data_IF_345431478169
#
_entry.id   IF_345431478169
#
_cell.length_a   1.000
_cell.length_b   1.000
_cell.length_c   1.000
_cell.angle_alpha   90.00
_cell.angle_beta   90.00
_cell.angle_gamma   90.00
#
_symmetry.space_group_name_H-M   'P 1'
#
loop_
_entity.id
_entity.type
_entity.pdbx_description
1 polymer ?
#
# COMPACT_ATOMS: atom_id res chain seq x y z
N UNK A 1 -10.31 -58.20 23.97
CA UNK A 1 -9.65 -57.36 24.68
C UNK A 1 -7.90 -57.98 24.25
N UNK A 2 -7.05 -56.85 23.30
CA UNK A 2 -5.67 -56.76 23.76
C UNK A 2 -5.54 -55.87 22.94
N UNK A 3 -5.41 -54.55 23.34
CA UNK A 3 -4.67 -53.21 23.66
C UNK A 3 -3.22 -53.62 22.32
N UNK A 4 -2.73 -53.07 21.56
CA UNK A 4 -1.38 -52.29 21.33
C UNK A 4 -1.51 -51.22 21.10
N UNK A 5 -0.28 -50.60 21.90
CA UNK A 5 -0.02 -49.09 22.23
C UNK A 5 1.30 -49.23 21.83
N UNK A 6 1.87 -48.64 20.64
CA UNK A 6 3.09 -47.64 20.91
C UNK A 6 3.55 -47.10 19.02
N UNK A 7 3.58 -45.11 20.25
CA UNK A 7 4.76 -44.05 18.92
C UNK A 7 4.32 -44.27 17.26
N UNK A 8 4.71 -42.79 16.71
CA UNK A 8 5.50 -41.58 17.35
C UNK A 8 4.70 -40.79 16.10
N UNK A 9 4.97 -39.27 17.08
CA UNK A 9 4.44 -38.44 16.24
C UNK A 9 5.37 -38.25 15.44
N UNK A 10 4.85 -37.86 13.55
CA UNK A 10 4.96 -36.78 12.55
C UNK A 10 3.46 -36.19 12.22
N UNK A 11 4.34 -35.22 12.54
CA UNK A 11 5.35 -33.99 12.40
C UNK A 11 4.50 -32.95 11.45
N UNK A 12 3.83 -31.75 12.30
CA UNK A 12 2.93 -30.71 12.02
C UNK A 12 3.98 -29.98 11.38
N UNK A 13 4.39 -29.77 9.89
CA UNK A 13 4.81 -28.96 9.63
C UNK A 13 3.92 -28.67 8.36
N UNK A 14 3.02 -27.58 8.42
CA UNK A 14 2.43 -26.39 7.44
C UNK A 14 3.63 -25.90 6.31
N UNK A 15 3.37 -26.71 5.21
CA UNK A 15 3.94 -25.87 4.11
C UNK A 15 2.76 -25.37 3.60
N UNK A 16 2.27 -24.15 3.97
CA UNK A 16 1.77 -22.78 3.33
C UNK A 16 2.33 -22.90 2.16
N UNK A 17 1.98 -23.58 1.39
CA UNK A 17 2.40 -22.74 -0.35
C UNK A 17 2.17 -21.58 -0.22
N UNK A 18 2.36 -20.90 -0.23
CA UNK A 18 2.30 -19.31 -0.59
C UNK A 18 2.94 -19.16 -1.84
N UNK A 19 3.16 -19.96 -3.28
CA UNK A 19 3.73 -19.94 -3.90
C UNK A 19 4.73 -18.57 -4.26
N UNK A 20 5.75 -18.25 -4.05
CA UNK A 20 6.45 -17.17 -4.43
C UNK A 20 6.66 -16.60 -5.87
N UNK A 21 5.55 -16.62 -6.38
CA UNK A 21 5.10 -16.11 -7.68
C UNK A 21 4.71 -14.85 -8.68
N UNK A 22 5.94 -14.32 -7.57
CA UNK A 22 5.17 -12.88 -7.74
C UNK A 22 6.35 -12.21 -8.14
N UNK A 23 7.84 -12.60 -7.50
CA UNK A 23 8.91 -11.48 -7.91
C UNK A 23 9.32 -11.36 -9.88
N UNK A 24 8.60 -11.68 -10.81
CA UNK A 24 9.05 -11.79 -11.94
C UNK A 24 8.04 -11.86 -13.02
N UNK A 25 6.68 -11.42 -12.77
CA UNK A 25 6.08 -11.03 -13.97
C UNK A 25 6.47 -10.43 -15.09
N UNK A 26 7.52 -10.20 -16.12
CA UNK A 26 7.75 -9.29 -17.01
C UNK A 26 6.63 -8.37 -17.48
N UNK A 27 5.02 -8.71 -16.77
CA UNK A 27 4.80 -7.35 -17.05
C UNK A 27 4.88 -6.59 -16.12
N UNK A 28 4.73 -5.02 -17.42
CA UNK A 28 5.08 -3.86 -17.04
C UNK A 28 5.02 -3.33 -15.51
N UNK A 29 6.20 -2.69 -15.13
CA UNK A 29 6.60 -2.81 -13.81
C UNK A 29 5.06 -1.32 -13.52
N UNK A 30 5.00 -1.65 -12.25
CA UNK A 30 4.15 -0.65 -11.57
C UNK A 30 3.89 0.78 -11.96
N UNK A 31 5.13 1.39 -12.43
CA UNK A 31 4.76 2.60 -12.55
C UNK A 31 4.42 3.02 -14.13
N UNK A 32 4.63 2.15 -15.02
CA UNK A 32 4.32 2.27 -16.34
C UNK A 32 2.76 1.22 -16.36
N UNK A 33 2.36 1.52 -15.06
CA UNK A 33 0.53 0.22 -15.32
C UNK A 33 -0.13 1.85 -15.68
N UNK A 34 -1.27 1.69 -16.45
CA UNK A 34 -1.82 3.12 -17.04
C UNK A 34 -3.22 2.66 -16.83
N UNK A 35 -4.23 3.17 -17.35
CA UNK A 35 -5.63 3.13 -17.77
C UNK A 35 -6.24 1.76 -18.11
N UNK A 36 -5.34 1.26 -19.40
CA UNK A 36 -5.45 0.00 -20.29
C UNK A 36 -5.27 -0.75 -18.84
N UNK A 37 -4.02 -0.79 -18.62
CA UNK A 37 -4.68 -2.24 -17.23
C UNK A 37 -5.49 -2.07 -16.09
N UNK A 38 -5.50 -0.95 -15.78
CA UNK A 38 -6.91 -0.56 -14.95
C UNK A 38 -7.84 -1.41 -15.04
N UNK A 39 -8.73 -1.05 -16.27
CA UNK A 39 -9.75 -1.39 -17.38
C UNK A 39 -9.41 -2.46 -17.18
N UNK A 40 -8.58 -4.12 -17.08
CA UNK A 40 -8.76 -5.04 -17.42
C UNK A 40 -8.65 -5.71 -15.92
N UNK A 41 -8.46 -5.30 -14.83
CA UNK A 41 -8.74 -5.50 -13.43
C UNK A 41 -10.25 -5.64 -13.08
N UNK A 42 -10.18 -6.81 -12.26
CA UNK A 42 -11.84 -6.56 -11.63
C UNK A 42 -11.82 -5.56 -10.15
N UNK A 43 -13.28 -5.34 -10.08
CA UNK A 43 -13.67 -4.47 -8.74
C UNK A 43 -12.86 -5.29 -8.03
N UNK A 44 -12.46 -5.96 -7.18
CA UNK A 44 -11.87 -6.70 -5.88
C UNK A 44 -10.45 -6.06 -6.17
N UNK A 45 -9.80 -6.84 -7.45
CA UNK A 45 -8.48 -6.21 -7.86
C UNK A 45 -8.17 -4.79 -7.75
N UNK A 46 -9.25 -4.01 -8.29
CA UNK A 46 -8.82 -2.85 -8.09
C UNK A 46 -8.97 -1.71 -6.62
N UNK A 47 -9.64 -2.67 -6.03
CA UNK A 47 -9.93 -1.93 -4.25
C UNK A 47 -8.61 -2.82 -3.73
N UNK A 48 -8.41 -3.63 -4.07
CA UNK A 48 -6.76 -4.49 -3.27
C UNK A 48 -5.51 -3.59 -3.71
N UNK A 49 -5.51 -2.76 -5.09
CA UNK A 49 -4.28 -2.16 -5.55
C UNK A 49 -4.34 -1.10 -5.07
N UNK A 50 -5.73 0.09 -4.46
CA UNK A 50 -5.90 0.95 -4.49
C UNK A 50 -5.40 0.97 -2.60
N UNK A 51 -5.76 -0.34 -1.79
CA UNK A 51 -5.50 -0.59 -0.21
C UNK A 51 -4.03 -0.85 0.12
N UNK A 52 -3.54 -1.10 -1.52
CA UNK A 52 -2.06 -1.66 -0.98
C UNK A 52 -0.77 -0.16 -1.33
N UNK A 53 -1.91 0.70 -2.45
CA UNK A 53 -1.10 2.56 -2.67
C UNK A 53 -1.39 2.86 -1.15
N UNK A 54 -2.47 3.08 -0.76
CA UNK A 54 -3.12 3.93 0.50
C UNK A 54 -1.64 3.35 1.62
N UNK A 55 -1.69 1.91 1.97
CA UNK A 55 -0.68 1.92 2.66
C UNK A 55 0.45 2.02 2.44
N UNK A 56 1.01 2.22 1.31
CA UNK A 56 2.64 2.51 0.97
C UNK A 56 2.25 3.96 1.11
N UNK A 57 1.45 4.76 0.94
CA UNK A 57 1.62 6.44 1.02
C UNK A 57 1.68 6.29 2.51
N UNK A 58 0.44 6.08 2.97
CA UNK A 58 0.24 6.09 4.51
C UNK A 58 2.19 5.71 5.34
N UNK A 59 2.65 4.94 5.18
CA UNK A 59 3.83 4.34 5.13
C UNK A 59 4.93 5.02 5.13
N UNK A 60 5.08 5.81 3.85
CA UNK A 60 6.21 6.78 3.01
C UNK A 60 6.20 7.98 4.20
N UNK A 61 4.99 8.58 3.90
CA UNK A 61 4.35 9.87 4.79
C UNK A 61 4.48 9.46 6.80
N UNK A 62 4.88 8.55 7.47
CA UNK A 62 4.69 8.48 8.65
C UNK A 62 6.49 7.99 8.32
N UNK A 63 7.09 7.40 7.68
CA UNK A 63 8.68 7.44 7.48
C UNK A 63 8.95 8.80 7.79
N UNK A 64 8.82 9.95 6.60
CA UNK A 64 8.77 11.00 6.85
C UNK A 64 8.80 11.86 8.18
N UNK A 65 7.57 11.50 8.82
CA UNK A 65 7.64 11.98 10.16
C UNK A 65 8.03 11.65 11.39
N UNK A 66 8.44 10.08 11.20
CA UNK A 66 9.03 9.71 11.90
C UNK A 66 10.36 10.03 12.14
N UNK A 67 11.02 10.62 11.35
CA UNK A 67 12.06 11.43 10.92
C UNK A 67 12.19 12.69 11.35
N UNK A 68 11.45 13.50 11.69
CA UNK A 68 10.76 14.71 12.75
C UNK A 68 10.60 14.16 14.41
N UNK A 69 11.33 14.48 14.78
CA UNK A 69 11.43 15.17 16.48
C UNK A 69 12.91 14.85 17.06
N UNK A 70 13.41 13.74 17.12
CA UNK A 70 14.41 13.16 18.02
C UNK A 70 15.64 12.77 16.71
N UNK A 71 15.77 12.99 15.75
CA UNK A 71 17.19 12.56 14.94
C UNK A 71 17.81 14.16 14.58
N UNK A 72 17.00 15.44 14.07
CA UNK A 72 17.23 16.34 13.75
C UNK A 72 18.14 17.70 14.91
N UNK A 73 18.17 16.98 16.30
CA UNK A 73 19.24 17.41 17.16
C UNK A 73 20.45 16.91 17.42
N UNK A 74 20.33 15.59 16.68
CA UNK A 74 21.79 14.95 16.93
C UNK A 74 22.75 14.81 15.49
N UNK A 75 21.92 15.02 14.37
CA UNK A 75 22.99 14.77 12.89
C UNK A 75 22.59 15.93 11.57
N UNK A 76 24.07 16.58 11.60
CA UNK A 76 24.17 17.41 10.26
C UNK A 76 23.59 16.59 9.01
N UNK A 77 23.66 15.82 8.82
CA UNK A 77 23.00 14.48 7.84
C UNK A 77 21.74 14.73 7.78
N UNK A 78 21.31 14.09 6.33
CA UNK A 78 19.96 14.02 6.74
C UNK A 78 19.26 13.02 7.01
N UNK A 79 17.80 12.91 7.26
CA UNK A 79 17.09 11.81 8.34
C UNK A 79 17.66 9.92 7.69
N UNK A 80 18.11 9.13 8.40
CA UNK A 80 18.15 8.05 7.95
C UNK A 80 17.16 7.48 8.88
N UNK A 81 16.03 6.88 8.40
CA UNK A 81 15.02 6.32 9.10
C UNK A 81 15.50 4.38 9.38
N UNK A 82 16.22 4.34 10.85
CA UNK A 82 16.74 3.69 11.12
C UNK A 82 16.10 2.20 11.49
N UNK A 83 15.05 1.97 11.12
CA UNK A 83 14.00 0.86 11.18
C UNK A 83 13.30 0.68 12.57
N UNK A 84 12.96 1.77 13.15
CA UNK A 84 12.20 1.88 14.54
C UNK A 84 10.73 1.56 13.79
N UNK A 85 10.34 0.28 14.23
CA UNK A 85 8.71 -0.04 13.88
C UNK A 85 8.12 0.33 15.05
N UNK A 86 8.31 1.17 16.15
CA UNK A 86 7.70 1.79 17.35
C UNK A 86 7.51 3.51 16.89
N UNK A 87 8.44 4.16 15.96
CA UNK A 87 8.36 5.13 16.21
C UNK A 87 7.56 5.27 14.74
N UNK A 88 7.57 4.25 13.97
CA UNK A 88 6.49 4.32 13.00
C UNK A 88 5.50 4.13 13.16
N UNK A 89 4.58 2.90 14.30
CA UNK A 89 3.34 2.83 14.60
C UNK A 89 2.63 4.22 15.64
N UNK A 90 4.35 4.79 16.30
CA UNK A 90 3.19 5.85 16.46
C UNK A 90 2.92 7.14 15.48
N UNK A 91 3.67 7.04 14.29
CA UNK A 91 3.54 8.43 13.64
C UNK A 91 2.15 7.89 12.65
N UNK A 92 2.23 6.58 12.43
CA UNK A 92 0.59 6.15 11.83
C UNK A 92 -0.66 6.44 12.59
N UNK A 93 -0.66 6.16 13.77
CA UNK A 93 -1.63 6.47 15.62
C UNK A 93 -2.05 7.73 14.88
N UNK A 94 -1.29 8.54 14.54
CA UNK A 94 -1.38 10.07 15.31
C UNK A 94 -1.62 10.51 13.83
N UNK A 95 -1.15 10.44 12.72
CA UNK A 95 -1.84 10.10 11.26
C UNK A 95 -3.32 10.34 10.92
N UNK A 96 -3.82 9.06 11.64
CA UNK A 96 -4.65 8.46 11.69
C UNK A 96 -6.11 8.95 13.16
N UNK A 97 -5.19 9.64 13.49
CA UNK A 97 -5.97 10.46 14.99
C UNK A 97 -6.33 11.83 14.69
N UNK A 98 -5.19 12.44 13.74
CA UNK A 98 -5.39 14.06 13.33
C UNK A 98 -6.20 14.20 11.95
N UNK A 99 -6.13 12.79 11.39
CA UNK A 99 -6.99 12.76 9.86
C UNK A 99 -5.54 13.38 8.61
N UNK A 100 -4.91 13.47 8.87
CA UNK A 100 -3.35 13.75 8.52
C UNK A 100 -2.76 13.29 7.20
N UNK A 101 -3.48 12.33 6.78
CA UNK A 101 -2.94 11.11 5.65
C UNK A 101 -2.78 12.22 4.74
N UNK A 102 -1.84 11.98 3.82
CA UNK A 102 -1.85 12.70 2.54
C UNK A 102 -3.01 12.00 1.19
N UNK A 103 -3.87 11.17 1.83
CA UNK A 103 -4.83 10.49 0.88
C UNK A 103 -5.58 10.05 1.99
N UNK A 104 -6.78 11.05 2.37
CA UNK A 104 -7.59 10.93 3.72
C UNK A 104 -9.02 10.48 3.48
N UNK A 105 -8.81 9.76 2.12
CA UNK A 105 -10.23 8.91 1.99
C UNK A 105 -9.91 7.27 1.68
N UNK A 106 -11.16 6.63 2.24
CA UNK A 106 -11.26 5.07 1.86
C UNK A 106 -11.01 4.32 0.15
N UNK A 107 -10.56 3.42 0.32
CA UNK A 107 -10.19 2.42 -0.83
C UNK A 107 -11.51 3.07 -2.25
N UNK A 108 -12.58 2.64 -1.30
CA UNK A 108 -13.68 2.63 -2.60
C UNK A 108 -13.81 3.79 -3.11
N UNK A 109 -13.74 5.02 -2.51
CA UNK A 109 -13.62 6.08 -3.12
C UNK A 109 -12.62 6.66 -4.05
N UNK A 110 -10.89 5.75 -4.09
CA UNK A 110 -10.15 6.49 -4.96
C UNK A 110 -10.89 4.98 -6.06
N UNK A 111 -11.00 3.94 -5.60
CA UNK A 111 -10.98 3.12 -6.89
C UNK A 111 -12.09 3.86 -7.90
N UNK A 112 -13.33 4.25 -7.10
CA UNK A 112 -14.58 4.53 -8.26
C UNK A 112 -13.75 6.05 -9.37
N UNK A 113 -13.29 6.66 -7.96
CA UNK A 113 -12.54 7.99 -9.02
C UNK A 113 -11.33 7.52 -10.22
N UNK A 114 -10.59 6.45 -9.75
CA UNK A 114 -10.03 6.25 -10.62
C UNK A 114 -10.06 5.72 -12.08
N UNK A 115 -11.49 5.28 -12.06
CA UNK A 115 -12.31 4.47 -12.91
C UNK A 115 -12.92 5.66 -13.42
N UNK A 116 -13.73 6.95 -12.99
CA UNK A 116 -14.13 8.03 -13.54
C UNK A 116 -12.94 8.12 -13.96
N UNK A 117 -11.83 8.64 -13.73
CA UNK A 117 -10.63 9.41 -14.24
C UNK A 117 -9.77 8.71 -15.44
N UNK A 118 -10.35 7.75 -16.00
CA UNK A 118 -9.90 6.42 -16.92
C UNK A 118 -11.17 7.05 -18.15
N UNK A 119 -11.75 6.74 -17.87
CA UNK A 119 -13.28 6.78 -18.72
C UNK A 119 -13.47 8.41 -19.00
N UNK A 120 -13.26 9.43 -18.45
CA UNK A 120 -13.43 10.49 -18.94
C UNK A 120 -11.97 10.85 -19.72
N UNK A 121 -12.25 11.93 -21.04
CA UNK A 121 -11.13 12.76 -21.36
C UNK A 121 -10.05 11.83 -21.99
N UNK A 122 -10.17 10.47 -22.39
CA UNK A 122 -9.48 9.78 -23.28
C UNK A 122 -7.92 9.63 -22.34
N UNK A 123 -7.93 9.94 -20.67
CA UNK A 123 -6.61 9.95 -20.30
C UNK A 123 -6.10 8.02 -19.82
N UNK A 124 -6.75 7.30 -20.16
CA UNK A 124 -6.10 5.77 -20.60
C UNK A 124 -5.01 5.77 -20.74
N UNK A 125 -3.98 6.16 -21.36
CA UNK A 125 -2.76 6.35 -21.36
C UNK A 125 -1.73 6.62 -20.53
N UNK A 126 -1.95 7.65 -19.38
CA UNK A 126 -1.69 8.33 -18.38
C UNK A 126 -1.43 6.95 -17.41
N UNK A 127 -0.53 6.77 -16.15
CA UNK A 127 0.48 6.30 -15.71
C UNK A 127 -0.93 5.71 -14.37
N UNK A 128 -1.28 5.23 -13.53
CA UNK A 128 -1.81 4.82 -12.14
C UNK A 128 -1.65 5.65 -10.94
N UNK A 129 0.11 6.02 -11.06
CA UNK A 129 0.38 6.31 -9.84
C UNK A 129 -0.04 8.15 -10.22
N UNK A 130 -0.03 8.14 -11.34
CA UNK A 130 -0.86 10.03 -11.88
C UNK A 130 -1.99 10.12 -11.90
N UNK A 131 -2.55 9.09 -11.93
CA UNK A 131 -4.28 9.16 -11.74
C UNK A 131 -4.58 9.20 -10.31
N UNK A 132 -3.77 8.76 -9.32
CA UNK A 132 -4.18 8.67 -8.12
C UNK A 132 -3.95 10.01 -7.27
N UNK A 133 -2.46 10.53 -7.56
CA UNK A 133 -2.03 12.28 -7.24
C UNK A 133 -3.30 12.94 -8.00
N UNK A 134 -3.40 12.58 -9.34
CA UNK A 134 -4.63 13.72 -9.61
C UNK A 134 -5.91 13.59 -9.31
N UNK A 135 -6.60 12.91 -9.06
CA UNK A 135 -7.64 12.36 -8.24
C UNK A 135 -7.47 12.91 -7.06
N UNK A 136 -6.38 12.85 -5.80
CA UNK A 136 -6.58 13.18 -4.77
C UNK A 136 -6.63 14.29 -4.67
N UNK A 137 -5.48 15.32 -5.56
CA UNK A 137 -5.54 16.82 -6.04
C UNK A 137 -6.94 17.84 -6.30
N UNK A 138 -8.13 16.79 -6.73
CA UNK A 138 -9.30 17.01 -7.00
C UNK A 138 -10.30 16.80 -5.62
N UNK A 139 -9.60 16.23 -4.62
CA UNK A 139 -10.63 15.47 -4.21
C UNK A 139 -10.61 16.45 -2.40
N UNK A 140 -9.47 17.00 -2.90
CA UNK A 140 -8.80 17.39 -1.51
C UNK A 140 -8.45 18.83 -1.71
N UNK A 141 -8.81 19.94 -3.13
CA UNK A 141 -9.06 21.45 -3.32
C UNK A 141 -10.05 21.68 -1.99
N UNK A 142 -9.91 22.97 -1.57
CA UNK A 142 -11.08 23.81 -1.57
C UNK A 142 -11.69 24.46 -1.97
N UNK A 143 -13.08 24.23 -1.83
CA UNK A 143 -14.16 25.10 -2.22
C UNK A 143 -13.98 26.71 -2.15
#
# INVERSE_FOLDING_TARGET
MMTRWWWMAVGAVGILGVQAWSAQDPARHWIERDGTHWGRLGHEAQTAYVEGFLAGAALGQAAERSCSTQDLRAQRQGCEWTGDSAGLTRAIGELRRSGGFRFPYGANVYASRISDYYWWHNQRPLPTWYAFWEVNSILTRPN
#
